data_IF_599002611623
#
_entry.id   IF_599002611623
#
_cell.length_a   1.000
_cell.length_b   1.000
_cell.length_c   1.000
_cell.angle_alpha   90.00
_cell.angle_beta   90.00
_cell.angle_gamma   90.00
#
_symmetry.space_group_name_H-M   'P 1'
#
loop_
_entity.id
_entity.type
_entity.pdbx_description
1 polymer ?
#
# COMPACT_ATOMS: atom_id res chain seq x y z
N UNK A 1 3.53 11.54 5.39
CA UNK A 1 4.82 12.09 5.31
C UNK A 1 5.82 11.99 4.53
N UNK A 2 6.31 12.32 3.56
CA UNK A 2 7.59 11.20 2.93
C UNK A 2 9.10 10.88 3.74
N UNK A 3 9.67 9.70 2.77
CA UNK A 3 10.95 9.36 3.74
C UNK A 3 11.76 10.06 4.25
N UNK A 4 12.33 11.17 3.62
CA UNK A 4 13.00 12.55 3.55
C UNK A 4 12.37 13.35 5.11
N UNK A 5 11.18 13.61 5.26
CA UNK A 5 10.82 14.42 6.01
C UNK A 5 10.67 12.95 7.36
N UNK A 6 10.41 12.16 7.20
CA UNK A 6 10.14 11.30 8.21
C UNK A 6 11.91 11.01 9.35
N UNK A 7 12.89 11.76 8.51
CA UNK A 7 14.33 11.89 9.32
C UNK A 7 14.23 12.60 10.31
N UNK A 8 13.57 13.86 10.01
CA UNK A 8 13.82 15.04 10.82
C UNK A 8 12.13 14.70 11.82
N UNK A 9 11.78 13.40 11.97
CA UNK A 9 10.73 12.93 13.15
C UNK A 9 9.25 13.53 12.75
N UNK A 10 8.84 13.76 11.47
CA UNK A 10 7.64 13.94 11.23
C UNK A 10 6.67 13.00 10.72
N UNK A 11 5.38 12.52 11.45
CA UNK A 11 4.89 11.67 11.21
C UNK A 11 3.25 11.68 10.70
N UNK A 12 2.39 10.67 10.35
CA UNK A 12 1.26 10.85 10.16
C UNK A 12 0.12 11.02 11.78
N UNK A 13 -0.68 11.63 11.50
CA UNK A 13 -1.55 12.40 12.55
C UNK A 13 -0.61 13.52 13.71
N UNK A 14 0.65 14.22 13.20
CA UNK A 14 1.08 15.23 13.97
C UNK A 14 0.18 16.27 13.92
N UNK A 15 0.38 17.60 14.23
CA UNK A 15 -0.13 18.96 13.70
C UNK A 15 1.28 19.69 12.78
N UNK A 16 0.30 20.18 12.00
CA UNK A 16 1.41 20.95 10.70
C UNK A 16 2.11 21.82 11.19
N UNK A 17 2.19 22.87 12.42
CA UNK A 17 3.09 23.60 13.27
C UNK A 17 3.90 23.04 13.88
N UNK A 18 3.86 21.60 14.22
CA UNK A 18 5.14 21.06 14.90
C UNK A 18 5.93 20.34 13.57
N UNK A 19 5.36 19.64 12.55
CA UNK A 19 5.87 19.49 11.61
C UNK A 19 7.00 20.37 10.60
N UNK A 20 6.31 21.71 10.68
CA UNK A 20 7.21 22.69 10.17
C UNK A 20 8.31 22.84 10.99
N UNK A 21 8.12 23.30 12.21
CA UNK A 21 9.23 23.23 13.30
C UNK A 21 10.41 22.22 13.35
N UNK A 22 9.74 21.02 12.97
CA UNK A 22 10.80 19.85 12.63
C UNK A 22 11.47 19.74 11.53
N UNK A 23 10.72 20.26 10.65
CA UNK A 23 11.38 20.02 9.06
C UNK A 23 11.25 21.32 8.04
N UNK A 24 11.64 22.24 8.38
CA UNK A 24 11.14 24.02 8.20
C UNK A 24 11.03 24.13 6.61
N UNK A 25 11.81 22.94 6.08
CA UNK A 25 12.32 22.51 4.37
C UNK A 25 11.11 21.90 3.93
N UNK A 26 10.42 21.97 4.43
CA UNK A 26 9.17 20.66 4.41
C UNK A 26 8.45 21.35 3.20
N UNK A 27 7.77 20.73 1.87
CA UNK A 27 7.05 21.30 1.03
C UNK A 27 4.99 20.63 1.47
N UNK A 28 4.53 21.35 2.17
CA UNK A 28 3.18 21.02 2.40
C UNK A 28 2.14 20.81 1.32
N UNK A 29 1.56 19.66 0.67
CA UNK A 29 0.65 19.26 -0.16
C UNK A 29 -0.63 19.13 0.10
N UNK A 30 -1.26 19.91 -0.21
CA UNK A 30 -2.82 19.87 -0.24
C UNK A 30 -3.77 18.74 -0.49
N UNK A 31 -4.55 17.62 -0.05
CA UNK A 31 -5.11 16.20 -0.11
C UNK A 31 -5.69 16.51 -1.55
N UNK A 32 -5.42 15.59 -1.92
CA UNK A 32 -5.82 15.06 -3.90
C UNK A 32 -6.96 13.44 -3.65
N UNK A 33 -7.85 13.74 -3.10
CA UNK A 33 -8.61 12.74 -2.60
C UNK A 33 -9.14 11.91 -3.91
N UNK A 34 -9.50 12.83 -5.14
CA UNK A 34 -9.94 12.30 -6.72
C UNK A 34 -9.19 11.56 -6.89
N UNK A 35 -7.63 11.75 -6.93
CA UNK A 35 -6.06 11.09 -8.09
C UNK A 35 -6.59 9.81 -6.68
N UNK A 36 -6.17 10.28 -5.47
CA UNK A 36 -5.73 8.89 -4.54
C UNK A 36 -7.01 8.02 -4.85
N UNK A 37 -8.45 7.90 -5.15
CA UNK A 37 -9.34 6.94 -5.36
C UNK A 37 -9.31 6.72 -6.67
N UNK A 38 -8.38 6.94 -7.72
CA UNK A 38 -8.62 6.59 -9.05
C UNK A 38 -7.34 5.68 -9.09
N UNK A 39 -6.06 6.10 -8.11
CA UNK A 39 -5.23 4.93 -8.38
C UNK A 39 -5.36 3.99 -7.57
N UNK A 40 -6.05 3.79 -6.31
CA UNK A 40 -6.84 2.94 -5.32
C UNK A 40 -7.28 2.10 -6.12
N UNK A 41 -8.37 2.41 -6.98
CA UNK A 41 -9.22 1.84 -8.12
C UNK A 41 -8.26 0.70 -9.30
N UNK A 42 -7.24 1.45 -9.69
CA UNK A 42 -6.19 1.00 -10.30
C UNK A 42 -5.92 -0.47 -9.64
N UNK A 43 -4.89 -0.67 -8.56
CA UNK A 43 -4.70 -1.07 -7.97
C UNK A 43 -5.52 -2.60 -6.98
N UNK A 44 -6.73 -1.93 -6.81
CA UNK A 44 -7.54 -2.94 -6.61
C UNK A 44 -7.94 -4.22 -7.83
N UNK A 45 -8.07 -3.08 -8.98
CA UNK A 45 -8.25 -4.06 -10.67
C UNK A 45 -7.31 -4.70 -10.63
N UNK A 46 -5.45 -4.67 -10.19
CA UNK A 46 -4.58 -5.29 -10.23
C UNK A 46 -4.60 -6.31 -9.38
N UNK A 47 -5.17 -6.55 -7.85
CA UNK A 47 -5.50 -7.43 -6.67
C UNK A 47 -6.72 -8.67 -7.75
N UNK A 48 -7.98 -8.05 -8.50
CA UNK A 48 -8.48 -9.26 -8.76
C UNK A 48 -8.46 -10.04 -9.99
N UNK A 49 -6.64 -9.53 -10.04
CA UNK A 49 -6.42 -10.76 -11.30
C UNK A 49 -6.26 -12.16 -10.67
N UNK A 50 -5.60 -11.93 -9.34
CA UNK A 50 -5.03 -12.89 -8.50
C UNK A 50 -5.96 -13.89 -7.90
N UNK A 51 -7.11 -13.33 -7.34
CA UNK A 51 -8.35 -13.67 -6.40
C UNK A 51 -9.61 -12.69 -6.46
N UNK A 52 -10.79 -13.73 -6.26
CA UNK A 52 -11.58 -13.12 -6.14
C UNK A 52 -12.11 -12.34 -4.52
N UNK A 53 -11.15 -12.71 -3.93
CA UNK A 53 -11.66 -12.69 -2.50
C UNK A 53 -10.63 -11.62 -1.92
N UNK A 54 -10.87 -10.91 -2.41
CA UNK A 54 -9.84 -9.03 -2.07
C UNK A 54 -11.20 -8.33 -1.24
N UNK A 55 -10.42 -7.90 0.17
CA UNK A 55 -11.22 -7.54 1.33
C UNK A 55 -10.68 -5.88 1.78
N UNK A 56 -11.26 -4.93 0.53
CA UNK A 56 -10.20 -3.49 0.84
C UNK A 56 -10.40 -3.23 2.12
N UNK A 57 -9.27 -2.87 3.12
CA UNK A 57 -9.35 -1.92 4.23
C UNK A 57 -9.42 -0.26 3.96
N UNK A 58 -8.32 0.11 3.47
CA UNK A 58 -8.55 1.25 3.14
C UNK A 58 -8.48 1.87 1.65
N UNK A 59 -7.47 3.13 1.37
CA UNK A 59 -7.00 3.56 0.02
C UNK A 59 -6.12 2.40 -0.40
N UNK A 60 -5.38 2.43 0.00
CA UNK A 60 -3.70 1.83 0.12
C UNK A 60 -3.75 -0.04 0.80
N UNK A 61 -4.51 -0.11 1.44
CA UNK A 61 -4.41 -1.49 2.16
C UNK A 61 -5.87 -2.85 1.52
N UNK A 62 -5.77 -3.45 1.58
CA UNK A 62 -6.28 -4.74 0.92
C UNK A 62 -5.53 -6.02 1.50
N UNK A 63 -6.71 -7.14 2.63
CA UNK A 63 -6.92 -8.23 2.51
C UNK A 63 -7.32 -9.13 1.06
N UNK A 64 -6.07 -10.24 0.88
CA UNK A 64 -6.42 -11.06 -0.35
C UNK A 64 -6.00 -12.54 0.14
N UNK A 65 -7.25 -13.22 0.42
CA UNK A 65 -7.29 -14.51 0.50
C UNK A 65 -6.95 -15.52 -0.58
N UNK A 66 -5.63 -16.20 -0.64
CA UNK A 66 -4.99 -16.75 -2.00
C UNK A 66 -4.86 -18.40 -1.43
N UNK A 67 -5.96 -18.76 -0.72
CA UNK A 67 -5.56 -20.19 -0.63
C UNK A 67 -6.43 -21.02 -1.88
N UNK A 68 -7.06 -20.18 -2.79
CA UNK A 68 -7.78 -20.85 -4.11
C UNK A 68 -7.59 -19.69 -4.77
N UNK A 69 -6.45 -19.34 -5.54
CA UNK A 69 -5.95 -18.78 -6.46
C UNK A 69 -6.46 -18.55 -8.12
N UNK A 70 -6.96 -17.59 -8.72
CA UNK A 70 -6.98 -17.77 -10.03
C UNK A 70 -6.17 -18.15 -10.71
N UNK A 71 -4.39 -18.07 -10.61
CA UNK A 71 -3.57 -18.67 -11.35
C UNK A 71 -2.71 -19.12 -10.30
N UNK A 72 -2.34 -20.59 -10.86
CA UNK A 72 -1.27 -21.16 -10.31
C UNK A 72 0.22 -20.29 -9.88
N UNK A 73 0.53 -20.54 -8.70
CA UNK A 73 2.41 -19.57 -8.03
C UNK A 73 2.84 -20.94 -7.37
N UNK A 74 4.21 -20.51 -7.39
CA UNK A 74 4.91 -21.42 -7.01
C UNK A 74 4.59 -21.12 -5.34
N UNK A 75 4.25 -20.40 -4.63
CA UNK A 75 4.20 -19.94 -3.42
C UNK A 75 3.22 -18.60 -3.26
N UNK A 76 2.39 -18.34 -1.89
CA UNK A 76 1.56 -17.17 -1.79
C UNK A 76 3.00 -15.70 -2.50
N UNK A 77 4.18 -15.85 -1.42
CA UNK A 77 5.77 -15.10 -1.37
C UNK A 77 5.68 -14.18 -2.89
N UNK A 78 5.82 -15.72 -3.88
CA UNK A 78 5.59 -15.33 -5.61
C UNK A 78 4.45 -14.82 -5.77
N UNK A 79 3.40 -15.00 -5.46
CA UNK A 79 2.28 -14.16 -6.06
C UNK A 79 2.72 -12.75 -5.30
N UNK A 80 2.47 -12.35 -4.23
CA UNK A 80 2.93 -11.30 -3.29
C UNK A 80 3.71 -10.60 -4.07
N UNK A 81 5.29 -10.78 -4.82
CA UNK A 81 6.20 -10.24 -5.73
C UNK A 81 5.68 -10.08 -6.97
N UNK A 82 5.36 -10.68 -7.87
CA UNK A 82 4.54 -10.47 -8.53
C UNK A 82 3.06 -9.29 -8.77
N UNK A 83 2.66 -9.24 -8.28
CA UNK A 83 1.58 -8.28 -7.39
C UNK A 83 2.54 -7.26 -7.48
N UNK A 84 3.17 -6.87 -6.34
CA UNK A 84 4.01 -5.55 -6.02
C UNK A 84 4.82 -4.86 -7.43
N UNK A 85 5.26 -6.12 -8.22
CA UNK A 85 5.84 -5.93 -9.48
C UNK A 85 4.84 -5.45 -10.84
N UNK A 86 3.51 -5.54 -10.73
CA UNK A 86 2.60 -4.94 -11.25
C UNK A 86 1.98 -4.02 -10.77
N UNK A 87 1.73 -3.67 -9.95
CA UNK A 87 2.11 -2.54 -8.89
C UNK A 87 3.04 -1.22 -9.37
N UNK A 88 4.03 -1.76 -9.51
CA UNK A 88 5.46 -1.13 -9.74
C UNK A 88 5.22 -0.52 -11.41
N UNK A 89 5.24 -1.29 -12.12
CA UNK A 89 4.81 -1.32 -13.74
C UNK A 89 3.41 -0.32 -14.33
N UNK A 90 2.53 -0.75 -13.74
CA UNK A 90 1.36 0.17 -13.98
C UNK A 90 1.32 1.29 -13.50
N UNK A 91 1.46 1.41 -12.31
CA UNK A 91 1.07 2.95 -11.45
C UNK A 91 2.57 3.52 -11.49
N UNK A 92 3.72 2.99 -11.07
CA UNK A 92 4.58 3.90 -10.94
C UNK A 92 4.79 4.35 -9.40
N UNK A 93 4.48 3.31 -8.78
CA UNK A 93 4.23 3.69 -6.82
C UNK A 93 4.72 2.25 -6.67
N UNK A 94 5.56 1.94 -5.59
CA UNK A 94 5.67 1.06 -4.38
C UNK A 94 5.08 0.65 -3.59
N UNK A 95 4.57 -0.68 -3.27
CA UNK A 95 4.01 -1.58 -2.32
C UNK A 95 4.73 -2.41 -1.80
N UNK A 96 4.49 -2.75 -0.60
CA UNK A 96 4.87 -3.59 0.50
C UNK A 96 4.12 -5.19 0.54
N UNK A 97 4.11 -5.83 1.02
CA UNK A 97 3.28 -6.87 1.33
C UNK A 97 3.59 -8.07 2.50
N UNK A 98 2.60 -8.46 3.08
CA UNK A 98 2.95 -9.25 4.05
C UNK A 98 2.21 -10.68 3.94
N UNK A 99 2.59 -12.01 4.09
CA UNK A 99 1.81 -13.14 4.32
C UNK A 99 2.37 -14.07 5.06
N UNK A 100 0.92 -14.10 5.40
CA UNK A 100 1.04 -15.73 6.65
C UNK A 100 -0.32 -15.74 6.63
N UNK A 101 -0.69 -16.87 8.01
CA UNK A 101 -1.80 -18.05 7.91
C UNK A 101 -3.18 -17.36 8.18
N UNK A 102 -3.37 -15.90 8.36
CA UNK A 102 -4.31 -15.27 9.05
C UNK A 102 -4.33 -13.54 8.48
N UNK A 103 -5.02 -12.84 8.40
CA UNK A 103 -5.42 -11.35 8.13
C UNK A 103 -3.93 -10.47 9.70
N UNK A 104 -4.32 -11.11 10.83
CA UNK A 104 -3.23 -10.12 11.90
C UNK A 104 -1.92 -10.36 11.10
N UNK A 105 -1.49 -11.59 11.76
CA UNK A 105 -0.03 -11.75 11.03
C UNK A 105 0.01 -11.21 9.60
N UNK A 106 -0.21 -11.33 8.87
CA UNK A 106 -0.19 -10.99 7.67
C UNK A 106 0.26 -9.09 7.62
N UNK A 107 -0.76 -8.20 8.21
CA UNK A 107 -0.54 -7.16 8.41
C UNK A 107 0.71 -6.72 9.45
N UNK A 108 0.89 -7.28 10.13
CA UNK A 108 2.25 -7.38 10.91
C UNK A 108 3.34 -7.30 10.25
N UNK A 109 3.02 -8.44 9.10
CA UNK A 109 4.33 -8.90 8.13
C UNK A 109 4.54 -7.66 6.71
N UNK A 110 3.65 -6.88 6.80
CA UNK A 110 3.38 -5.90 5.95
C UNK A 110 4.28 -4.97 5.92
#
# INVERSE_FOLDING_TARGET
ASYEARVFGVRSAMPALRAERLCPGAVFVAPDFTRYRAVSQQVRAIFARYTDRVEPLSLDEAYLDVSAPRNAFPSATAMATDIRAAIRAETALTASAGVACNKFLAKIAS
#
